data_IF_287932806620
#
_entry.id   IF_287932806620
#
_cell.length_a   1.000
_cell.length_b   1.000
_cell.length_c   1.000
_cell.angle_alpha   90.00
_cell.angle_beta   90.00
_cell.angle_gamma   90.00
#
_symmetry.space_group_name_H-M   'P 1'
#
loop_
_entity.id
_entity.type
_entity.pdbx_description
1 polymer ?
#
# COMPACT_ATOMS: atom_id res chain seq x y z
N UNK A 1 15.23 17.99 10.82
CA UNK A 1 15.35 19.56 11.38
C UNK A 1 14.84 19.96 12.73
N UNK A 2 15.48 20.73 13.36
CA UNK A 2 15.34 20.98 14.81
C UNK A 2 15.84 22.59 15.30
N UNK A 3 14.73 23.09 16.11
CA UNK A 3 14.46 24.48 15.99
C UNK A 3 15.93 24.82 16.48
N UNK A 4 16.25 25.79 16.58
CA UNK A 4 17.39 26.69 17.60
C UNK A 4 17.12 26.40 18.79
N UNK A 5 18.77 26.54 19.63
CA UNK A 5 18.84 26.12 20.55
C UNK A 5 18.92 24.13 21.68
N UNK A 6 18.45 23.67 20.49
CA UNK A 6 18.78 21.75 21.29
C UNK A 6 20.31 22.10 21.22
N UNK A 7 20.83 21.32 22.30
CA UNK A 7 22.11 20.83 22.11
C UNK A 7 22.28 19.48 21.92
N UNK A 8 23.57 18.97 21.41
CA UNK A 8 23.23 17.86 20.65
C UNK A 8 23.33 16.73 22.09
N UNK A 9 23.67 16.73 23.08
CA UNK A 9 23.36 16.38 24.13
C UNK A 9 22.00 15.50 25.02
N UNK A 10 21.25 16.87 24.95
CA UNK A 10 19.71 17.02 24.63
C UNK A 10 19.02 16.16 23.76
N UNK A 11 19.70 15.70 22.81
CA UNK A 11 19.05 15.07 21.77
C UNK A 11 18.46 13.80 21.95
N UNK A 12 17.17 13.71 22.12
CA UNK A 12 16.70 12.39 22.16
C UNK A 12 15.48 11.93 21.16
N UNK A 13 14.70 10.76 20.89
CA UNK A 13 13.81 10.31 20.21
C UNK A 13 12.33 11.37 20.61
N UNK A 14 12.55 11.75 21.76
CA UNK A 14 11.41 12.83 22.36
C UNK A 14 11.75 14.34 21.80
N UNK A 15 12.65 14.72 21.20
CA UNK A 15 12.79 15.77 20.98
C UNK A 15 12.23 16.10 19.96
N UNK A 16 11.69 17.61 20.21
CA UNK A 16 10.65 18.35 19.07
C UNK A 16 12.01 18.79 18.06
N UNK A 17 11.11 18.63 16.68
CA UNK A 17 11.99 18.67 15.59
C UNK A 17 10.59 19.54 14.83
N UNK A 18 11.00 20.63 13.67
CA UNK A 18 10.01 21.44 12.97
C UNK A 18 9.76 20.23 11.71
N UNK A 19 11.09 19.82 10.97
CA UNK A 19 10.70 18.78 9.81
C UNK A 19 11.51 17.57 10.03
N UNK A 20 10.44 16.71 9.89
CA UNK A 20 11.07 15.08 9.21
C UNK A 20 11.03 14.89 8.03
N UNK A 21 12.53 14.31 7.40
CA UNK A 21 12.28 14.04 5.75
C UNK A 21 12.85 12.81 5.58
N UNK A 22 12.97 12.16 5.07
CA UNK A 22 14.07 11.12 4.35
C UNK A 22 13.14 9.99 4.26
N UNK A 23 13.70 8.39 3.87
CA UNK A 23 13.35 7.59 3.56
C UNK A 23 13.02 6.69 5.17
N UNK A 24 12.12 5.62 4.95
CA UNK A 24 11.64 5.07 6.06
C UNK A 24 10.91 3.83 5.33
N UNK A 25 12.24 2.23 5.57
CA UNK A 25 12.12 1.18 5.00
C UNK A 25 12.27 0.38 5.72
N UNK A 26 11.18 -0.48 6.58
CA UNK A 26 10.86 -0.84 7.66
C UNK A 26 10.20 -2.15 7.04
N UNK A 27 11.12 -3.69 6.92
CA UNK A 27 10.68 -4.86 6.55
C UNK A 27 9.85 -4.54 5.08
N UNK A 28 8.82 -5.33 4.57
CA UNK A 28 8.09 -5.46 3.77
C UNK A 28 6.92 -4.44 3.15
N UNK A 29 6.29 -3.84 4.59
CA UNK A 29 4.81 -3.54 4.64
C UNK A 29 4.85 -1.83 5.26
N UNK A 30 6.38 -1.41 4.97
CA UNK A 30 6.77 0.04 5.59
C UNK A 30 7.92 0.52 4.39
N UNK A 31 7.55 1.40 3.41
CA UNK A 31 8.36 1.56 2.43
C UNK A 31 7.92 2.97 2.04
N UNK A 32 8.76 3.94 2.94
CA UNK A 32 7.53 5.63 2.57
C UNK A 32 8.80 6.37 2.68
N UNK A 33 8.68 7.21 2.41
CA UNK A 33 9.54 8.73 2.08
C UNK A 33 8.77 9.45 3.11
N UNK A 34 9.22 9.87 4.40
CA UNK A 34 8.96 10.86 5.41
C UNK A 34 8.59 12.35 5.23
N UNK A 35 7.70 12.49 5.21
CA UNK A 35 7.82 14.38 5.11
C UNK A 35 6.72 14.17 6.57
N UNK A 36 7.09 15.29 7.16
CA UNK A 36 6.56 15.34 8.55
C UNK A 36 6.64 16.20 8.86
N UNK A 37 6.10 17.55 9.16
CA UNK A 37 5.89 19.21 9.37
C UNK A 37 5.34 19.56 11.56
N UNK A 38 6.20 19.67 11.76
CA UNK A 38 5.21 20.01 13.23
C UNK A 38 4.92 21.34 12.93
N UNK A 39 3.47 21.96 13.55
CA UNK A 39 2.34 22.84 13.60
C UNK A 39 1.81 22.25 14.90
N UNK A 40 1.73 24.28 15.07
CA UNK A 40 1.41 24.26 16.60
C UNK A 40 1.58 23.05 17.69
N UNK A 41 2.32 22.67 17.75
CA UNK A 41 2.81 21.61 18.87
C UNK A 41 2.58 20.06 18.41
N UNK A 42 1.78 19.63 17.57
CA UNK A 42 1.52 18.54 16.27
C UNK A 42 2.20 18.43 15.22
N UNK A 43 2.66 17.00 15.45
CA UNK A 43 3.32 16.19 13.98
C UNK A 43 2.43 16.43 12.77
N UNK A 44 2.23 16.78 11.99
CA UNK A 44 1.68 16.36 10.59
C UNK A 44 1.72 16.22 9.37
N UNK A 45 1.32 14.56 9.02
CA UNK A 45 2.13 13.52 8.02
C UNK A 45 2.00 14.19 6.60
N UNK A 46 2.32 13.91 5.72
CA UNK A 46 1.97 13.40 4.00
C UNK A 46 0.64 12.62 4.24
N UNK A 47 -0.47 13.22 3.76
CA UNK A 47 -1.36 11.99 3.35
C UNK A 47 -1.09 11.04 1.97
N UNK A 48 0.10 11.54 1.32
CA UNK A 48 0.16 10.82 0.09
C UNK A 48 1.56 10.25 0.66
N UNK A 49 1.46 8.86 -0.51
CA UNK A 49 2.41 7.60 0.05
C UNK A 49 3.56 8.26 -1.17
N UNK A 50 4.52 8.00 -0.61
CA UNK A 50 5.93 8.58 -1.45
C UNK A 50 6.90 7.22 -1.36
N UNK A 51 7.22 6.48 -2.59
CA UNK A 51 8.22 5.39 -2.38
C UNK A 51 9.43 5.40 -2.53
N UNK A 52 10.28 5.23 -1.04
CA UNK A 52 11.65 5.20 -1.40
C UNK A 52 12.32 4.61 -2.20
N UNK A 53 13.68 4.46 -2.59
CA UNK A 53 14.60 3.50 -3.27
C UNK A 53 14.50 2.49 -2.31
N UNK A 54 14.92 1.31 -2.51
CA UNK A 54 15.27 -0.31 -2.04
C UNK A 54 16.54 -0.68 -2.28
N UNK A 55 17.07 -0.63 -3.10
CA UNK A 55 18.33 -0.83 -3.77
C UNK A 55 19.34 -0.82 -2.80
N UNK A 56 20.50 -0.62 -3.36
CA UNK A 56 22.22 -0.76 -2.56
C UNK A 56 22.88 0.25 -2.97
N UNK A 57 22.43 1.05 -4.17
CA UNK A 57 22.90 2.43 -4.66
C UNK A 57 22.69 3.38 -3.82
N UNK A 58 23.71 4.88 -3.70
CA UNK A 58 23.60 5.64 -3.32
C UNK A 58 22.33 6.71 -3.72
N UNK A 59 21.29 7.38 -2.70
CA UNK A 59 19.97 7.92 -3.39
C UNK A 59 20.17 9.07 -3.04
N UNK A 60 19.48 10.76 -3.95
CA UNK A 60 19.51 11.71 -3.00
C UNK A 60 17.96 12.20 -2.90
N UNK A 61 17.40 12.59 -1.62
CA UNK A 61 16.44 12.43 -1.08
C UNK A 61 16.24 14.42 -1.09
N UNK A 62 15.10 14.92 -2.13
CA UNK A 62 15.67 16.76 -1.77
C UNK A 62 14.01 16.77 -1.21
N UNK A 63 13.66 17.47 -0.64
CA UNK A 63 12.45 18.16 -0.20
C UNK A 63 12.41 19.94 -0.33
N UNK A 64 12.01 20.30 -0.95
CA UNK A 64 11.13 22.04 -1.37
C UNK A 64 10.43 22.08 -1.15
N UNK A 65 10.47 23.31 -0.36
CA UNK A 65 8.92 24.04 0.32
C UNK A 65 9.17 25.31 0.12
N UNK A 66 7.52 25.89 -0.49
CA UNK A 66 7.95 27.44 -0.89
C UNK A 66 7.08 28.22 -0.67
N UNK A 67 7.24 29.89 -0.38
CA UNK A 67 6.64 30.96 0.25
C UNK A 67 5.30 30.37 -0.27
N UNK A 68 4.50 30.00 -1.03
CA UNK A 68 3.23 29.73 -1.61
C UNK A 68 2.46 28.56 -0.86
N UNK A 69 3.06 27.95 0.13
CA UNK A 69 3.02 26.52 0.31
C UNK A 69 2.14 25.39 -0.28
N UNK A 70 3.42 25.49 -1.39
CA UNK A 70 3.59 24.58 -2.55
C UNK A 70 4.92 23.79 -2.32
N UNK A 71 5.09 22.16 -2.33
CA UNK A 71 5.88 21.37 -2.03
C UNK A 71 6.38 20.34 -3.07
N UNK A 72 7.59 20.13 -3.46
CA UNK A 72 8.12 19.71 -4.11
C UNK A 72 9.16 18.24 -3.66
N UNK A 73 8.86 16.91 -3.86
CA UNK A 73 9.74 16.10 -3.31
C UNK A 73 10.76 15.49 -4.60
N UNK A 74 11.89 15.43 -4.81
CA UNK A 74 12.41 14.70 -5.50
C UNK A 74 13.46 13.59 -5.00
N UNK A 75 13.74 12.81 -5.96
CA UNK A 75 14.67 11.78 -5.77
C UNK A 75 15.57 11.46 -6.88
N UNK A 76 17.02 11.93 -6.39
CA UNK A 76 17.53 11.87 -7.62
C UNK A 76 17.79 12.91 -8.96
N UNK A 77 17.30 13.79 -8.17
CA UNK A 77 16.96 14.93 -8.79
C UNK A 77 15.72 14.73 -9.52
N UNK A 78 15.15 13.88 -9.26
CA UNK A 78 13.83 13.54 -10.49
C UNK A 78 12.18 13.45 -9.71
N UNK A 79 12.19 14.61 -10.18
CA UNK A 79 10.59 15.08 -9.21
C UNK A 79 9.62 14.08 -9.25
N UNK A 80 9.56 13.15 -7.99
CA UNK A 80 8.11 11.97 -7.64
C UNK A 80 7.02 13.10 -7.07
N UNK A 81 7.09 13.51 -6.46
CA UNK A 81 5.41 14.47 -5.58
C UNK A 81 5.69 15.56 -5.85
N UNK A 82 4.76 16.31 -5.61
CA UNK A 82 4.65 17.63 -6.02
C UNK A 82 3.32 18.09 -5.44
N UNK A 83 2.89 19.40 -4.77
CA UNK A 83 1.43 19.73 -4.05
C UNK A 83 1.28 20.71 -3.46
N UNK A 84 0.13 20.74 -2.65
CA UNK A 84 0.15 22.51 -1.48
C UNK A 84 0.02 21.49 -0.24
N UNK A 85 0.82 22.48 0.60
CA UNK A 85 0.50 22.39 2.09
C UNK A 85 -0.92 21.99 2.79
N UNK A 86 -1.85 23.00 2.13
CA UNK A 86 -3.04 22.92 2.51
C UNK A 86 -4.03 21.49 1.93
N UNK A 87 -3.70 20.55 0.71
CA UNK A 87 -4.74 19.78 0.13
C UNK A 87 -4.05 18.24 1.11
N UNK A 88 -2.15 18.51 1.15
CA UNK A 88 -1.63 16.96 1.08
C UNK A 88 -1.41 16.79 2.72
N UNK A 89 -1.54 17.37 3.53
CA UNK A 89 -1.78 17.27 5.12
C UNK A 89 -3.19 18.16 5.86
N UNK A 90 -3.43 17.87 7.30
CA UNK A 90 -4.16 18.55 7.86
C UNK A 90 -3.75 19.90 9.24
N UNK A 91 -2.96 20.62 8.32
CA UNK A 91 -2.93 21.35 9.15
C UNK A 91 -3.61 22.45 9.77
N UNK A 92 -4.93 22.90 8.95
CA UNK A 92 -5.71 23.64 9.38
C UNK A 92 -7.32 22.62 9.50
N UNK A 93 -8.12 23.05 10.30
CA UNK A 93 -9.35 22.37 10.21
C UNK A 93 -9.72 22.53 8.40
N UNK A 94 -11.03 21.70 8.47
CA UNK A 94 -11.75 21.89 7.05
C UNK A 94 -12.37 23.09 7.33
N UNK A 95 -12.31 24.08 6.06
CA UNK A 95 -13.07 25.24 5.60
C UNK A 95 -14.63 25.08 5.62
N UNK A 96 -15.46 24.38 5.45
CA UNK A 96 -16.32 23.29 5.80
C UNK A 96 -16.64 22.45 6.38
N UNK A 97 -17.76 22.89 6.97
CA UNK A 97 -18.31 21.37 7.87
C UNK A 97 -19.61 21.54 7.67
N UNK A 98 -20.13 19.73 8.07
CA UNK A 98 -21.48 19.27 8.03
C UNK A 98 -22.35 20.33 8.65
N UNK A 99 -23.62 21.11 8.81
CA UNK A 99 -24.18 21.74 9.28
C UNK A 99 -25.03 21.39 10.58
N UNK A 100 -24.17 21.15 11.77
CA UNK A 100 -24.38 20.80 12.61
C UNK A 100 -26.32 20.76 13.03
N UNK A 101 -26.95 21.77 12.66
CA UNK A 101 -28.33 22.10 12.51
C UNK A 101 -29.16 21.51 11.45
N UNK A 102 -28.70 20.52 10.43
CA UNK A 102 -29.36 20.06 9.44
C UNK A 102 -29.04 18.38 9.91
N UNK A 103 -30.21 17.82 9.12
CA UNK A 103 -30.39 16.53 9.43
C UNK A 103 -31.37 15.89 8.30
N UNK A 104 -30.76 14.73 8.12
CA UNK A 104 -31.24 13.81 6.82
C UNK A 104 -33.30 14.15 7.42
N UNK A 105 -33.98 14.43 6.82
CA UNK A 105 -35.43 14.39 6.78
C UNK A 105 -36.38 12.76 7.13
N UNK A 106 -36.37 13.08 7.89
CA UNK A 106 -37.43 11.38 8.39
C UNK A 106 -37.67 10.71 6.90
N UNK A 107 -38.91 11.56 6.30
CA UNK A 107 -39.65 11.06 5.16
C UNK A 107 -38.64 11.55 3.95
N UNK A 108 -37.18 11.32 3.82
CA UNK A 108 -36.27 11.21 2.86
C UNK A 108 -36.35 10.06 2.57
N UNK A 109 -36.67 9.79 1.07
CA UNK A 109 -36.71 8.54 0.55
C UNK A 109 -35.75 7.97 -0.27
N UNK A 110 -34.63 7.04 -0.05
CA UNK A 110 -32.79 6.68 -0.57
C UNK A 110 -33.35 5.45 -1.23
N UNK A 111 -34.41 4.73 -1.27
CA UNK A 111 -34.52 3.76 -2.29
C UNK A 111 -35.29 4.28 -3.65
N UNK A 112 -34.10 3.95 -4.49
CA UNK A 112 -34.30 3.96 -5.76
C UNK A 112 -35.04 3.23 -6.06
N UNK A 113 -35.17 1.86 -6.02
CA UNK A 113 -36.46 1.10 -6.19
C UNK A 113 -37.33 0.96 -5.32
N UNK A 114 -38.46 0.07 -5.88
CA UNK A 114 -39.77 0.17 -4.86
C UNK A 114 -40.33 -1.48 -5.49
N UNK A 115 -40.87 -1.95 -4.55
CA UNK A 115 -41.68 -3.00 -5.11
C UNK A 115 -43.36 -2.19 -5.55
N UNK A 116 -43.54 -3.42 -6.86
CA UNK A 116 -44.69 -2.27 -7.64
C UNK A 116 -45.60 -2.59 -6.86
N UNK A 117 -46.66 -1.76 -6.27
CA UNK A 117 -47.97 -1.87 -5.42
C UNK A 117 -48.60 -2.42 -6.03
N UNK A 118 -48.69 -2.96 -7.71
CA UNK A 118 -49.70 -3.62 -8.89
C UNK A 118 -49.37 -4.49 -9.17
N UNK A 119 -48.60 -5.27 -8.79
CA UNK A 119 -47.92 -6.74 -8.80
C UNK A 119 -48.34 -7.61 -7.73
N UNK A 120 -49.36 -8.12 -7.79
CA UNK A 120 -50.07 -9.03 -6.48
C UNK A 120 -49.85 -10.35 -6.67
N UNK A 121 -49.22 -11.36 -5.60
CA UNK A 121 -49.21 -12.73 -5.19
C UNK A 121 -50.46 -13.78 -6.30
N UNK A 122 -49.96 -14.42 -7.17
CA UNK A 122 -51.08 -15.22 -7.97
C UNK A 122 -51.52 -16.32 -6.55
N UNK A 123 -52.75 -16.44 -6.69
CA UNK A 123 -53.29 -16.76 -5.65
C UNK A 123 -52.83 -18.61 -6.43
N UNK A 124 -52.21 -18.87 -7.00
CA UNK A 124 -51.65 -20.26 -7.39
C UNK A 124 -49.68 -20.47 -7.60
N UNK A 125 -49.61 -19.41 -6.62
CA UNK A 125 -48.31 -19.02 -6.53
C UNK A 125 -47.54 -20.39 -5.28
N UNK A 126 -48.82 -20.74 -4.34
CA UNK A 126 -47.87 -21.23 -2.75
C UNK A 126 -48.46 -22.56 -3.30
N UNK A 127 -47.64 -23.50 -4.12
CA UNK A 127 -47.39 -24.88 -3.60
C UNK A 127 -46.32 -25.53 -2.94
N UNK A 128 -46.02 -26.33 -2.67
CA UNK A 128 -45.56 -27.07 -1.92
C UNK A 128 -43.99 -27.75 -2.72
N UNK A 129 -43.14 -26.63 -1.96
CA UNK A 129 -41.87 -27.24 -2.37
C UNK A 129 -41.82 -29.06 -3.07
N UNK A 130 -42.27 -29.44 -2.07
CA UNK A 130 -41.87 -31.12 -2.49
C UNK A 130 -43.31 -31.69 -2.63
N UNK A 131 -43.51 -32.15 -3.62
CA UNK A 131 -44.82 -33.32 -3.30
C UNK A 131 -44.82 -34.71 -2.99
N UNK A 132 -45.64 -35.78 -2.88
CA UNK A 132 -45.72 -37.27 -3.31
C UNK A 132 -45.21 -37.20 -4.43
N UNK A 133 -44.36 -38.82 -4.88
CA UNK A 133 -43.66 -39.26 -6.03
C UNK A 133 -45.22 -39.84 -6.63
N UNK A 134 -45.99 -39.12 -7.93
CA UNK A 134 -46.91 -39.88 -8.41
C UNK A 134 -46.39 -41.21 -8.84
N UNK A 135 -45.50 -41.16 -9.11
CA UNK A 135 -44.83 -42.88 -9.80
C UNK A 135 -44.66 -43.50 -8.92
N UNK A 136 -44.62 -43.31 -7.62
CA UNK A 136 -43.94 -44.35 -6.50
C UNK A 136 -45.33 -45.08 -6.45
N UNK A 137 -44.93 -46.46 -6.58
CA UNK A 137 -46.14 -47.43 -5.92
C UNK A 137 -45.73 -48.33 -4.86
N UNK A 138 -46.09 -48.56 -3.96
CA UNK A 138 -46.32 -49.34 -2.45
C UNK A 138 -45.34 -50.84 -2.84
N UNK A 139 -44.44 -50.91 -2.36
CA UNK A 139 -43.63 -52.39 -2.50
C UNK A 139 -44.64 -53.26 -2.78
N UNK A 140 -44.60 -54.57 -2.98
CA UNK A 140 -45.11 -55.63 -2.72
C UNK A 140 -45.36 -56.26 -1.46
N UNK A 141 -44.00 -56.42 -1.53
CA UNK A 141 -43.08 -56.97 0.18
C UNK A 141 -43.90 -56.15 1.18
N UNK A 142 -44.39 -54.79 1.47
CA UNK A 142 -44.26 -53.96 2.24
C UNK A 142 -45.37 -54.22 3.35
N UNK A 143 -45.14 -54.58 4.55
CA UNK A 143 -46.24 -54.79 5.27
C UNK A 143 -46.85 -53.72 6.30
N UNK A 144 -48.21 -52.94 5.71
CA UNK A 144 -48.15 -51.96 6.61
C UNK A 144 -48.42 -52.06 8.24
N UNK A 145 -48.22 -53.81 9.13
CA UNK A 145 -48.44 -54.00 10.40
C UNK A 145 -47.14 -53.97 10.97
N UNK A 146 -46.09 -54.28 9.95
CA UNK A 146 -44.75 -54.30 10.84
C UNK A 146 -43.93 -52.55 10.12
N UNK A 147 -43.94 -52.44 8.82
CA UNK A 147 -43.53 -51.16 8.17
C UNK A 147 -44.44 -49.68 8.61
N UNK A 148 -45.51 -49.78 8.60
CA UNK A 148 -46.07 -48.59 8.92
C UNK A 148 -46.84 -48.32 7.78
N UNK A 149 -47.93 -47.30 7.48
CA UNK A 149 -48.45 -46.54 6.60
C UNK A 149 -47.59 -46.53 5.53
N UNK A 150 -47.96 -47.26 4.38
CA UNK A 150 -46.92 -46.57 2.95
C UNK A 150 -47.07 -45.20 2.98
N UNK A 151 -45.89 -44.46 2.88
CA UNK A 151 -45.97 -42.88 2.42
C UNK A 151 -45.24 -42.77 1.00
N UNK A 152 -45.57 -42.24 -0.18
CA UNK A 152 -44.95 -42.34 -1.39
C UNK A 152 -43.33 -41.33 -1.11
N UNK A 153 -42.59 -41.52 -1.57
CA UNK A 153 -40.87 -40.64 -1.13
C UNK A 153 -41.27 -39.22 -1.79
N UNK A 154 -40.85 -38.09 -1.18
CA UNK A 154 -41.18 -36.88 -1.72
C UNK A 154 -40.04 -36.42 -2.59
N UNK A 155 -40.60 -35.52 -3.64
CA UNK A 155 -39.82 -35.10 -4.80
C UNK A 155 -40.53 -33.92 -4.81
N UNK A 156 -39.36 -33.28 -5.61
CA UNK A 156 -39.04 -31.92 -6.01
C UNK A 156 -40.32 -31.60 -7.03
N UNK A 157 -41.21 -30.60 -6.57
CA UNK A 157 -42.28 -29.99 -7.24
C UNK A 157 -42.03 -29.15 -8.28
N UNK A 158 -42.53 -29.79 -9.74
CA UNK A 158 -41.71 -29.03 -10.64
C UNK A 158 -42.65 -27.92 -11.28
N UNK A 159 -44.11 -27.71 -10.16
CA UNK A 159 -44.41 -26.49 -10.42
C UNK A 159 -44.18 -25.19 -9.32
N UNK A 160 -43.17 -25.75 -8.68
CA UNK A 160 -42.64 -24.85 -7.40
C UNK A 160 -41.89 -24.03 -7.87
N UNK A 161 -42.21 -22.48 -8.29
CA UNK A 161 -41.60 -21.38 -8.58
C UNK A 161 -40.63 -20.11 -7.19
N UNK A 162 -40.41 -21.38 -6.24
CA UNK A 162 -39.80 -20.49 -5.34
C UNK A 162 -40.24 -19.38 -4.61
N UNK A 163 -40.25 -18.59 -3.55
CA UNK A 163 -40.86 -17.07 -2.81
C UNK A 163 -41.19 -16.32 -3.77
N UNK A 164 -42.30 -15.58 -3.77
CA UNK A 164 -42.88 -14.70 -4.74
C UNK A 164 -42.26 -13.36 -4.22
N UNK A 165 -41.81 -12.62 -5.35
CA UNK A 165 -41.25 -10.97 -4.74
C UNK A 165 -41.80 -10.67 -6.05
N UNK A 166 -41.99 -9.25 -5.72
CA UNK A 166 -42.81 -8.36 -6.39
C UNK A 166 -41.66 -8.08 -7.44
N UNK A 167 -42.19 -7.28 -8.61
CA UNK A 167 -41.53 -6.32 -9.79
C UNK A 167 -40.75 -5.27 -9.16
N UNK A 168 -39.70 -5.17 -8.95
CA UNK A 168 -39.09 -3.87 -8.81
C UNK A 168 -39.54 -2.96 -9.65
N UNK A 169 -39.95 -2.06 -9.58
CA UNK A 169 -40.50 -0.09 -9.82
C UNK A 169 -39.42 0.78 -9.54
N UNK A 170 -39.20 1.76 -10.67
CA UNK A 170 -38.44 3.01 -10.23
C UNK A 170 -39.44 3.69 -9.21
N UNK A 171 -38.59 4.38 -7.44
CA UNK A 171 -39.15 5.23 -6.70
C UNK A 171 -39.66 6.08 -7.28
N UNK A 172 -41.18 6.55 -7.37
CA UNK A 172 -41.48 7.96 -7.67
C UNK A 172 -41.24 9.05 -6.93
N UNK A 173 -40.76 8.64 -5.21
CA UNK A 173 -40.65 9.42 -4.14
C UNK A 173 -38.95 9.42 -4.15
N UNK A 174 -38.31 8.90 -5.03
CA UNK A 174 -36.80 8.82 -5.07
C UNK A 174 -36.22 10.48 -5.12
N UNK A 175 -35.49 10.75 -4.14
CA UNK A 175 -35.32 12.47 -4.19
C UNK A 175 -33.53 12.31 -4.93
N UNK A 176 -32.79 10.96 -4.67
CA UNK A 176 -31.17 11.45 -4.82
C UNK A 176 -31.03 10.66 -3.38
N UNK A 177 -29.64 10.43 -3.24
CA UNK A 177 -29.00 10.38 -2.06
C UNK A 177 -28.79 12.03 -1.28
N UNK A 178 -29.23 11.51 -0.43
CA UNK A 178 -29.24 12.87 1.02
C UNK A 178 -28.19 13.28 1.31
N UNK A 179 -27.55 14.43 0.91
CA UNK A 179 -25.96 15.46 0.74
C UNK A 179 -26.45 16.20 1.96
N UNK A 180 -25.79 16.36 2.90
CA UNK A 180 -25.57 16.83 4.32
C UNK A 180 -25.06 18.39 3.64
N UNK A 181 -26.27 19.36 3.78
CA UNK A 181 -25.77 20.55 3.57
C UNK A 181 -24.26 20.82 4.24
N UNK A 182 -23.37 21.77 3.93
CA UNK A 182 -22.11 22.48 4.14
C UNK A 182 -22.12 23.70 5.07
N UNK A 183 -21.82 24.17 5.77
CA UNK A 183 -21.54 25.61 6.60
C UNK A 183 -20.10 25.90 6.76
N UNK A 184 -19.37 27.29 6.48
CA UNK A 184 -18.11 27.62 7.01
C UNK A 184 -18.02 27.21 8.35
N UNK A 185 -16.54 26.52 8.23
CA UNK A 185 -16.13 25.90 9.66
C UNK A 185 -15.89 27.22 10.58
N UNK A 186 -16.73 27.73 11.65
CA UNK A 186 -16.26 28.60 12.69
C UNK A 186 -15.13 28.21 13.32
N UNK A 187 -14.40 27.32 13.16
CA UNK A 187 -12.48 27.17 13.95
C UNK A 187 -11.68 26.82 12.83
N UNK A 188 -12.13 27.14 11.50
CA UNK A 188 -10.82 27.40 10.34
C UNK A 188 -10.37 29.00 10.79
N UNK A 189 -9.04 28.99 10.45
CA UNK A 189 -8.37 30.11 10.40
C UNK A 189 -7.67 29.66 9.38
N UNK A 190 -7.38 31.00 8.32
CA UNK A 190 -6.41 30.90 7.42
C UNK A 190 -5.00 30.88 7.53
N UNK A 191 -3.98 30.19 7.45
CA UNK A 191 -2.67 30.61 7.77
C UNK A 191 -1.73 30.13 6.26
N UNK A 192 -1.31 31.42 5.64
CA UNK A 192 -0.41 31.91 4.60
C UNK A 192 0.82 30.92 4.76
N UNK A 193 1.15 31.30 6.46
CA UNK A 193 2.63 30.96 6.81
C UNK A 193 3.06 29.41 6.96
N UNK A 194 1.98 28.03 6.51
CA UNK A 194 2.47 26.76 6.90
C UNK A 194 3.79 26.33 6.84
N UNK A 195 4.38 27.15 5.86
CA UNK A 195 5.82 26.94 5.08
C UNK A 195 6.88 27.22 6.54
N UNK A 196 6.54 28.44 7.21
CA UNK A 196 7.60 29.07 7.80
C UNK A 196 7.50 28.65 9.25
N UNK A 197 9.18 28.91 9.40
CA UNK A 197 9.46 28.21 10.84
C UNK A 197 10.24 29.17 11.50
N UNK A 198 10.42 29.85 12.58
CA UNK A 198 11.32 30.69 13.37
C UNK A 198 12.69 30.45 12.96
N UNK A 199 13.31 29.30 13.30
CA UNK A 199 14.92 28.83 13.16
C UNK A 199 14.52 27.66 12.91
N UNK A 200 15.91 26.98 12.26
CA UNK A 200 17.03 25.89 11.98
C UNK A 200 17.94 25.84 12.96
N UNK A 201 18.10 25.11 14.01
CA UNK A 201 19.32 25.11 14.68
C UNK A 201 20.13 23.52 14.79
N UNK A 202 19.53 22.73 14.31
CA UNK A 202 20.08 21.34 13.95
C UNK A 202 19.68 20.38 13.15
N UNK A 203 20.46 19.39 12.70
CA UNK A 203 19.94 18.66 11.58
C UNK A 203 20.30 16.88 12.59
N UNK A 204 19.23 16.20 12.71
CA UNK A 204 19.97 15.15 13.59
C UNK A 204 19.19 13.93 12.34
N UNK A 205 19.43 12.40 12.62
CA UNK A 205 19.68 11.66 12.21
C UNK A 205 18.61 10.52 13.11
N UNK A 206 17.36 10.07 12.64
CA UNK A 206 16.37 9.21 14.13
C UNK A 206 16.89 7.89 12.82
N UNK A 207 17.79 6.83 13.70
CA UNK A 207 17.76 5.58 12.84
C UNK A 207 17.45 4.63 13.62
N UNK A 208 16.79 3.51 12.82
CA UNK A 208 16.50 2.37 13.40
C UNK A 208 17.24 1.07 12.52
N UNK A 209 18.39 0.63 12.43
CA UNK A 209 18.83 0.00 11.55
C UNK A 209 18.93 -1.63 12.03
N UNK A 210 18.47 -2.64 11.45
CA UNK A 210 18.80 -4.09 11.90
C UNK A 210 19.71 -4.62 11.34
N UNK A 211 20.47 -3.81 10.07
CA UNK A 211 21.71 -4.12 9.43
C UNK A 211 22.32 -3.09 9.18
N UNK A 212 23.73 -3.23 9.68
CA UNK A 212 24.57 -2.27 9.47
C UNK A 212 25.22 -1.76 7.92
N UNK A 213 25.53 -0.79 7.73
CA UNK A 213 25.72 -0.40 6.51
C UNK A 213 25.89 0.86 5.70
N UNK A 214 24.59 1.71 6.11
CA UNK A 214 23.59 2.50 6.18
C UNK A 214 24.93 4.08 5.96
N UNK A 215 24.81 4.67 4.75
CA UNK A 215 25.86 5.80 4.68
C UNK A 215 25.39 6.96 4.63
N UNK A 216 25.12 8.00 5.72
CA UNK A 216 24.31 9.31 5.43
C UNK A 216 25.37 10.31 5.21
N UNK A 217 25.34 11.72 3.99
CA UNK A 217 26.44 12.43 3.61
C UNK A 217 25.35 13.50 3.75
N UNK A 218 26.74 14.20 2.59
CA UNK A 218 25.93 15.77 1.89
C UNK A 218 24.69 16.07 2.38
N UNK A 219 24.59 16.71 3.49
CA UNK A 219 23.55 17.34 4.12
C UNK A 219 23.27 18.80 3.60
N UNK A 220 22.10 18.88 2.78
CA UNK A 220 22.35 20.29 2.61
C UNK A 220 20.88 21.12 3.08
N UNK A 221 20.99 22.13 3.57
CA UNK A 221 19.59 23.30 3.90
C UNK A 221 20.06 24.84 3.16
N UNK A 222 19.30 24.88 2.59
CA UNK A 222 19.40 25.95 1.53
C UNK A 222 18.49 26.63 0.88
N UNK A 223 18.38 28.06 0.83
CA UNK A 223 17.15 28.42 0.10
C UNK A 223 17.71 29.16 -0.94
N UNK A 224 19.11 28.63 -1.94
CA UNK A 224 19.52 29.05 -3.21
C UNK A 224 19.53 28.02 -4.04
N UNK A 225 18.14 27.89 -4.92
CA UNK A 225 18.50 26.91 -5.88
C UNK A 225 19.39 26.73 -6.95
N UNK A 226 20.37 27.38 -7.10
CA UNK A 226 21.87 27.11 -7.69
C UNK A 226 22.40 26.30 -6.47
N UNK A 227 22.76 26.10 -5.55
CA UNK A 227 23.40 25.66 -4.24
C UNK A 227 22.58 24.35 -4.87
N UNK A 228 21.17 24.06 -4.86
CA UNK A 228 20.49 23.05 -4.86
C UNK A 228 21.10 21.75 -6.30
N UNK A 229 20.58 22.95 -7.28
CA UNK A 229 21.43 22.52 -8.56
C UNK A 229 22.75 21.84 -8.82
N UNK A 230 23.29 22.40 -7.94
CA UNK A 230 25.03 22.15 -8.20
C UNK A 230 25.13 20.71 -7.27
N UNK A 231 24.61 20.63 -6.21
CA UNK A 231 24.47 19.41 -5.16
C UNK A 231 24.31 18.43 -6.20
N UNK A 232 23.01 18.44 -6.65
CA UNK A 232 22.33 17.08 -7.73
C UNK A 232 23.09 17.15 -9.01
N UNK A 233 24.22 17.66 -9.54
CA UNK A 233 24.78 17.46 -10.01
C UNK A 233 26.16 16.95 -9.96
N UNK A 234 26.78 17.18 -8.77
CA UNK A 234 27.42 16.15 -8.21
C UNK A 234 27.26 14.89 -7.81
N UNK A 235 25.55 14.75 -7.03
CA UNK A 235 25.45 13.94 -7.00
C UNK A 235 25.10 12.53 -8.13
N UNK A 236 25.09 13.16 -8.89
CA UNK A 236 24.46 12.14 -10.33
C UNK A 236 25.91 11.80 -11.00
N UNK A 237 27.32 12.59 -10.58
CA UNK A 237 28.69 12.01 -11.39
C UNK A 237 29.35 11.12 -10.51
N UNK A 238 28.85 11.00 -9.21
CA UNK A 238 29.52 10.14 -7.91
C UNK A 238 28.19 9.15 -8.04
N UNK A 239 27.29 8.94 -8.49
CA UNK A 239 26.20 7.79 -8.62
C UNK A 239 26.58 7.30 -10.04
N UNK A 240 26.96 7.39 -10.85
CA UNK A 240 27.84 6.88 -11.98
C UNK A 240 28.79 6.14 -11.59
N UNK A 241 29.90 7.16 -11.24
CA UNK A 241 31.20 6.62 -10.67
C UNK A 241 31.12 5.61 -9.97
N UNK A 242 29.94 5.52 -8.81
CA UNK A 242 29.80 4.35 -8.18
C UNK A 242 28.95 3.33 -8.82
N UNK A 243 28.43 3.11 -9.56
CA UNK A 243 27.80 2.51 -10.48
C UNK A 243 28.78 1.64 -11.49
N UNK A 244 29.67 2.38 -11.99
CA UNK A 244 31.12 1.70 -12.94
C UNK A 244 31.64 1.21 -12.05
N UNK A 245 32.00 1.32 -10.90
CA UNK A 245 33.00 0.61 -9.69
C UNK A 245 32.28 -0.85 -9.22
N UNK A 246 30.76 -0.72 -9.05
CA UNK A 246 30.44 -1.67 -8.41
C UNK A 246 30.37 -2.75 -9.58
N UNK A 247 30.20 -2.00 -11.04
CA UNK A 247 29.86 -3.43 -12.18
C UNK A 247 31.43 -3.73 -12.31
N UNK A 248 32.63 -3.29 -12.39
CA UNK A 248 33.88 -3.94 -12.53
C UNK A 248 34.34 -4.32 -11.30
N UNK A 249 33.69 -4.70 -9.98
CA UNK A 249 33.82 -5.22 -9.12
C UNK A 249 33.13 -6.70 -9.15
N UNK A 250 31.77 -6.15 -9.68
CA UNK A 250 31.19 -7.77 -10.09
C UNK A 250 31.38 -8.57 -10.91
N UNK A 251 32.09 -7.65 -11.88
CA UNK A 251 32.42 -8.44 -13.39
C UNK A 251 34.13 -9.12 -12.79
N UNK A 252 34.44 -8.70 -12.16
CA UNK A 252 36.12 -9.35 -11.14
C UNK A 252 35.71 -10.50 -10.69
N UNK A 253 34.49 -10.16 -9.63
CA UNK A 253 34.03 -11.96 -9.03
C UNK A 253 33.69 -12.96 -9.69
N UNK A 254 32.99 -12.32 -10.95
CA UNK A 254 32.37 -12.92 -11.50
C UNK A 254 33.54 -14.16 -12.32
N UNK A 255 34.49 -13.54 -13.25
CA UNK A 255 35.69 -13.99 -13.79
C UNK A 255 36.53 -14.49 -12.47
N UNK A 256 36.62 -14.10 -11.49
CA UNK A 256 37.41 -14.90 -10.65
C UNK A 256 36.49 -16.75 -10.16
N UNK A 257 35.22 -16.23 -9.94
CA UNK A 257 34.72 -17.79 -10.25
C UNK A 257 34.79 -18.54 -10.98
N UNK A 258 34.81 -18.49 -11.71
CA UNK A 258 35.14 -18.95 -13.29
C UNK A 258 35.95 -19.59 -13.82
N UNK A 259 37.04 -19.16 -13.30
CA UNK A 259 38.36 -19.16 -13.11
C UNK A 259 38.11 -20.51 -12.16
N UNK A 260 38.01 -20.48 -10.40
CA UNK A 260 37.68 -21.77 -9.50
C UNK A 260 36.90 -22.87 -9.87
N UNK A 261 35.69 -22.70 -11.04
CA UNK A 261 35.20 -23.77 -11.60
C UNK A 261 35.55 -24.56 -12.99
N UNK A 262 36.79 -23.82 -13.19
CA UNK A 262 37.65 -24.27 -14.41
C UNK A 262 38.40 -25.03 -13.68
N UNK A 263 39.42 -24.26 -12.56
CA UNK A 263 40.62 -25.10 -11.93
C UNK A 263 39.60 -26.48 -11.24
N UNK A 264 38.95 -26.33 -10.86
CA UNK A 264 37.75 -27.98 -10.19
C UNK A 264 37.67 -28.85 -11.00
N UNK A 265 37.14 -28.34 -12.30
CA UNK A 265 36.70 -29.43 -13.37
C UNK A 265 38.07 -30.23 -13.92
N UNK A 266 39.36 -28.98 -14.21
CA UNK A 266 40.45 -29.94 -14.51
C UNK A 266 41.00 -30.47 -13.39
N UNK A 267 40.81 -30.38 -12.54
CA UNK A 267 41.15 -31.40 -11.46
C UNK A 267 40.28 -32.65 -11.30
N UNK A 268 39.46 -32.66 -11.87
CA UNK A 268 38.57 -33.41 -11.28
C UNK A 268 38.48 -34.59 -12.77
N UNK A 269 38.44 -34.17 -13.78
CA UNK A 269 39.28 -34.93 -15.23
C UNK A 269 40.13 -35.42 -14.92
N UNK A 270 41.76 -35.04 -14.53
CA UNK A 270 42.78 -35.61 -14.00
C UNK A 270 42.77 -36.95 -13.18
N UNK A 271 41.70 -36.61 -11.54
CA UNK A 271 41.43 -37.53 -11.18
C UNK A 271 41.09 -38.80 -11.57
N UNK A 272 39.45 -38.42 -12.48
CA UNK A 272 38.87 -39.72 -13.77
C UNK A 272 39.99 -40.13 -14.50
N UNK A 273 40.64 -39.52 -15.26
CA UNK A 273 41.88 -40.24 -16.34
C UNK A 273 43.13 -41.04 -15.36
N UNK A 274 43.41 -40.48 -13.80
CA UNK A 274 44.24 -41.46 -13.02
C UNK A 274 43.53 -42.74 -12.74
N UNK A 275 42.21 -42.75 -12.68
CA UNK A 275 41.47 -43.66 -11.86
C UNK A 275 41.52 -44.80 -13.15
N UNK A 276 41.32 -44.35 -14.47
CA UNK A 276 40.98 -44.84 -15.58
C UNK A 276 42.21 -45.68 -15.84
N UNK A 277 43.68 -45.14 -15.59
CA UNK A 277 44.76 -45.83 -15.68
C UNK A 277 45.36 -46.51 -15.21
N UNK A 278 44.75 -46.37 -13.41
CA UNK A 278 45.01 -47.47 -12.80
C UNK A 278 44.04 -48.72 -12.74
N UNK A 279 42.97 -48.87 -13.40
CA UNK A 279 42.16 -49.87 -14.01
C UNK A 279 42.54 -51.02 -14.48
N UNK A 280 43.49 -50.48 -16.10
CA UNK A 280 43.57 -51.20 -17.09
C UNK A 280 44.73 -52.35 -16.51
N UNK A 281 44.01 -53.45 -17.00
CA UNK A 281 44.46 -54.86 -16.28
C UNK A 281 45.88 -55.33 -17.25
N UNK A 282 46.98 -55.13 -16.51
CA UNK A 282 48.03 -55.98 -17.09
C UNK A 282 47.87 -56.97 -18.02
N UNK A 283 48.19 -57.36 -19.30
CA UNK A 283 47.93 -57.90 -20.89
C UNK A 283 48.86 -58.91 -20.18
N UNK A 284 48.55 -59.96 -19.49
CA UNK A 284 49.46 -61.33 -19.62
C UNK A 284 50.48 -61.51 -21.19
N UNK A 285 51.87 -61.36 -20.88
CA UNK A 285 52.48 -61.75 -21.99
C UNK A 285 52.72 -63.36 -21.45
N UNK A 286 52.21 -64.37 -22.80
CA UNK A 286 52.76 -65.37 -23.00
C UNK A 286 52.69 -65.83 -24.45
#
# INVERSE_FOLDING_TARGET
>A
MFPAGLAQGDMSGDSKYNIMFGPDVCGPSNRKVHVIFEYKGDNKLIKKTIQPKTDTASHLYTLKVSPDNTYEVQIDGEKVESGSLYEDWDFLPAKEINDPESSKPADWVDDKQMDDPSDTKPEDWDVPQHIADPEATKPEDWDDEMDGEWEAPQIDNPEYKGEWKAKRIDNPEYKGEWVHPQVPNPEFEDDSELYAYDSFGAVGFDLWQVKSGTIFDSVLITDDEAALASQVTAFKARAEGEAAAKKKAEDAEAAAKAAEEALKKEAEEEEEEEEEEAEEPAKDEL
#
